data_IF_282991795618
#
_entry.id   IF_282991795618
#
_cell.length_a   1.000
_cell.length_b   1.000
_cell.length_c   1.000
_cell.angle_alpha   90.00
_cell.angle_beta   90.00
_cell.angle_gamma   90.00
#
_symmetry.space_group_name_H-M   'P 1'
#
loop_
_entity.id
_entity.type
_entity.pdbx_description
1 polymer ?
#
# COMPACT_ATOMS: atom_id res chain seq x y z
N UNK A 1 -25.08 -0.35 7.08
CA UNK A 1 -24.46 0.92 7.28
C UNK A 1 -24.02 1.04 6.05
N UNK A 2 -23.43 2.54 5.70
CA UNK A 2 -23.04 2.68 4.17
C UNK A 2 -21.81 1.93 4.17
N UNK A 3 -22.32 1.50 2.65
CA UNK A 3 -20.77 0.59 2.23
C UNK A 3 -19.41 1.54 2.53
N UNK A 4 -18.66 0.48 2.52
CA UNK A 4 -17.38 1.32 2.91
C UNK A 4 -16.82 1.06 1.63
N UNK A 5 -15.26 1.48 1.59
CA UNK A 5 -14.53 1.25 0.25
C UNK A 5 -13.27 1.22 0.38
N UNK A 6 -12.54 0.30 -0.01
CA UNK A 6 -10.90 0.12 0.06
C UNK A 6 -10.27 0.70 -1.26
N UNK A 7 -9.36 1.12 -1.28
CA UNK A 7 -8.23 1.32 -2.45
C UNK A 7 -7.23 0.57 -2.42
N UNK A 8 -6.76 -0.48 -3.22
CA UNK A 8 -5.90 -1.75 -2.99
C UNK A 8 -4.83 -1.63 -3.96
N UNK A 9 -3.55 -1.50 -3.98
CA UNK A 9 -2.93 -1.85 -5.36
C UNK A 9 -1.58 -2.62 -5.65
N UNK A 10 -1.65 -2.76 -6.23
CA UNK A 10 0.16 -3.55 -6.55
C UNK A 10 0.85 -2.62 -7.52
N UNK A 11 2.06 -3.34 -7.70
CA UNK A 11 3.13 -2.60 -9.12
C UNK A 11 2.92 -3.57 -9.91
N UNK A 12 3.10 -3.09 -10.97
CA UNK A 12 3.96 -3.68 -12.46
C UNK A 12 4.99 -4.46 -12.09
N UNK A 13 5.94 -5.26 -13.57
CA UNK A 13 6.96 -5.46 -13.04
C UNK A 13 7.90 -4.70 -13.23
N UNK A 14 8.99 -4.98 -12.55
CA UNK A 14 10.18 -4.01 -12.59
C UNK A 14 11.66 -5.09 -12.11
N UNK A 15 12.89 -4.32 -12.54
CA UNK A 15 14.18 -4.75 -12.14
C UNK A 15 14.89 -4.99 -14.08
N UNK A 16 16.01 -5.69 -13.78
CA UNK A 16 16.50 -6.27 -14.31
C UNK A 16 17.36 -7.69 -14.38
N UNK A 17 17.11 -8.97 -15.13
CA UNK A 17 15.95 -8.90 -16.14
C UNK A 17 14.34 -8.39 -15.16
N UNK A 18 13.79 -7.89 -16.53
CA UNK A 18 12.42 -7.79 -15.95
C UNK A 18 11.78 -9.08 -15.60
N UNK A 19 10.80 -9.42 -14.49
CA UNK A 19 10.11 -10.83 -14.43
C UNK A 19 8.67 -10.50 -15.63
N UNK A 20 8.34 -11.22 -16.18
CA UNK A 20 6.28 -11.28 -16.73
C UNK A 20 5.44 -10.84 -15.46
N UNK A 21 5.84 -11.14 -14.42
CA UNK A 21 4.84 -10.74 -13.46
C UNK A 21 5.24 -9.73 -11.97
N UNK A 22 4.65 -9.14 -11.19
CA UNK A 22 5.28 -8.87 -9.98
C UNK A 22 4.00 -9.37 -8.69
N UNK A 23 4.69 -9.61 -7.80
CA UNK A 23 3.96 -10.37 -6.79
C UNK A 23 2.47 -9.50 -6.18
N UNK A 24 3.43 -8.35 -6.18
CA UNK A 24 2.70 -7.51 -5.20
C UNK A 24 1.11 -7.28 -5.94
N UNK A 25 0.99 -7.17 -7.64
CA UNK A 25 -0.13 -7.02 -8.05
C UNK A 25 -1.00 -8.45 -8.50
N UNK A 26 -0.03 -9.54 -8.23
CA UNK A 26 -0.72 -10.64 -8.30
C UNK A 26 -1.58 -11.55 -7.23
N UNK A 27 -1.00 -10.32 -5.82
CA UNK A 27 -1.61 -10.63 -4.64
C UNK A 27 -2.82 -10.04 -5.00
N UNK A 28 -2.38 -8.66 -5.17
CA UNK A 28 -4.26 -7.48 -4.76
C UNK A 28 -5.05 -7.73 -5.74
N UNK A 29 -4.94 -8.29 -7.25
CA UNK A 29 -5.67 -8.19 -7.61
C UNK A 29 -6.93 -9.58 -7.78
N UNK A 30 -6.26 -10.42 -7.00
CA UNK A 30 -7.29 -11.62 -6.64
C UNK A 30 -8.28 -10.73 -5.55
N UNK A 31 -8.15 -9.77 -4.86
CA UNK A 31 -9.48 -8.89 -3.87
C UNK A 31 -10.41 -8.05 -5.03
N UNK A 32 -9.87 -7.86 -6.42
CA UNK A 32 -10.27 -6.80 -7.16
C UNK A 32 -11.87 -6.89 -7.16
N UNK A 33 -13.02 -6.44 -7.12
CA UNK A 33 -14.94 -6.20 -6.22
C UNK A 33 -15.15 -7.04 -6.13
N UNK A 34 -14.10 -8.00 -4.85
CA UNK A 34 -14.25 -8.62 -3.74
C UNK A 34 -15.30 -7.46 -2.26
N UNK A 35 -16.51 -8.38 -1.88
CA UNK A 35 -16.76 -7.93 -0.77
C UNK A 35 -16.61 -7.94 0.37
N UNK A 36 -15.96 -7.89 1.34
CA UNK A 36 -15.35 -8.16 2.43
C UNK A 36 -16.45 -7.51 3.67
N UNK A 37 -16.89 -8.68 4.04
CA UNK A 37 -18.14 -8.81 5.28
C UNK A 37 -17.37 -8.52 6.70
N UNK A 38 -17.54 -7.77 7.58
CA UNK A 38 -16.73 -7.88 9.06
C UNK A 38 -18.27 -7.23 9.76
N UNK A 39 -18.95 -8.77 10.72
CA UNK A 39 -20.45 -7.88 11.28
C UNK A 39 -21.21 -7.68 10.39
N UNK A 40 -21.59 -6.08 10.73
CA UNK A 40 -22.56 -5.02 10.41
C UNK A 40 -21.81 -4.49 9.10
N UNK A 41 -20.15 -4.60 9.12
CA UNK A 41 -19.97 -3.73 7.77
C UNK A 41 -19.49 -4.35 6.79
N UNK A 42 -19.44 -3.70 5.43
CA UNK A 42 -19.21 -4.40 4.49
C UNK A 42 -18.24 -3.40 3.67
N UNK A 43 -16.40 -3.92 3.23
CA UNK A 43 -15.85 -3.34 2.26
C UNK A 43 -16.50 -3.43 1.01
N UNK A 44 -16.28 -2.47 -0.50
CA UNK A 44 -15.64 -3.01 -1.53
C UNK A 44 -14.22 -2.68 -1.83
N UNK A 45 -13.60 -3.82 -2.46
CA UNK A 45 -12.46 -3.63 -2.66
C UNK A 45 -11.98 -3.19 -4.18
N UNK A 46 -11.41 -1.74 -4.79
CA UNK A 46 -10.67 -1.59 -5.46
C UNK A 46 -9.57 -1.47 -5.73
N UNK A 47 -8.78 -2.73 -6.68
CA UNK A 47 -7.76 -2.85 -7.23
C UNK A 47 -7.06 -2.31 -8.38
N UNK A 48 -5.45 -1.40 -8.46
CA UNK A 48 -5.62 -0.73 -9.83
C UNK A 48 -3.91 -1.69 -9.43
N UNK A 49 -3.08 -1.71 -11.04
CA UNK A 49 -2.04 -2.00 -11.22
C UNK A 49 -1.21 -0.38 -11.06
N UNK A 50 -0.12 -0.23 -10.11
CA UNK A 50 0.16 1.09 -10.32
C UNK A 50 1.72 0.83 -11.25
N UNK A 51 1.79 1.70 -12.16
CA UNK A 51 3.03 1.62 -12.89
C UNK A 51 4.59 1.90 -11.83
N UNK A 52 5.49 1.61 -12.58
CA UNK A 52 6.75 1.77 -11.62
C UNK A 52 7.91 3.20 -11.78
N UNK A 53 7.33 4.06 -12.64
CA UNK A 53 7.32 4.94 -12.82
C UNK A 53 6.72 6.47 -11.83
N UNK A 54 7.83 7.54 -11.61
CA UNK A 54 7.68 8.49 -11.00
C UNK A 54 6.66 9.32 -11.22
N UNK A 55 6.69 10.21 -12.66
CA UNK A 55 6.13 11.14 -12.91
C UNK A 55 4.34 10.20 -13.01
N UNK A 56 3.90 9.25 -13.91
CA UNK A 56 2.79 8.71 -13.70
C UNK A 56 2.23 8.25 -12.54
N UNK A 57 3.02 8.16 -11.59
CA UNK A 57 2.42 7.78 -9.63
C UNK A 57 1.98 9.06 -9.38
N UNK A 58 3.43 10.34 -9.54
CA UNK A 58 2.85 11.64 -8.89
C UNK A 58 1.30 11.99 -9.32
N UNK A 59 1.03 11.56 -10.77
CA UNK A 59 -0.64 11.97 -10.86
C UNK A 59 -1.27 11.10 -10.25
N UNK A 60 -1.47 9.67 -10.71
CA UNK A 60 -2.52 8.49 -10.45
C UNK A 60 -2.83 8.32 -9.60
N UNK A 61 -1.75 8.85 -7.97
CA UNK A 61 -2.12 8.17 -7.11
C UNK A 61 -2.95 9.37 -6.14
N UNK A 62 -2.94 10.00 -6.69
CA UNK A 62 -3.73 11.78 -5.80
C UNK A 62 -4.96 11.74 -6.82
N UNK A 63 -4.72 11.23 -7.78
CA UNK A 63 -6.40 11.17 -8.94
C UNK A 63 -7.12 10.03 -8.62
N UNK A 64 -6.41 8.46 -8.09
CA UNK A 64 -7.13 7.88 -6.75
C UNK A 64 -8.14 8.35 -6.02
N UNK A 65 -7.19 8.48 -5.22
CA UNK A 65 -7.45 9.80 -3.56
C UNK A 65 -9.20 10.55 -4.15
N UNK A 66 -9.02 11.11 -4.82
CA UNK A 66 -10.36 12.20 -5.18
C UNK A 66 -11.02 11.41 -5.97
N UNK A 67 -10.96 9.96 -6.30
CA UNK A 67 -12.48 9.27 -6.68
C UNK A 67 -13.27 8.94 -5.99
N UNK A 68 -13.16 7.52 -5.33
CA UNK A 68 -14.17 7.04 -3.95
C UNK A 68 -14.19 7.33 -2.66
N UNK A 69 -14.84 7.63 -1.84
CA UNK A 69 -14.87 8.08 -0.28
C UNK A 69 -14.20 6.65 0.46
N UNK A 70 -12.72 5.97 0.30
CA UNK A 70 -12.21 5.57 0.59
C UNK A 70 -12.00 5.26 2.19
N UNK A 71 -12.13 4.06 2.89
CA UNK A 71 -12.10 4.31 4.18
C UNK A 71 -10.51 3.78 4.55
N UNK A 72 -10.30 2.97 3.47
CA UNK A 72 -8.93 2.14 3.94
C UNK A 72 -7.95 2.20 2.30
N UNK A 73 -6.76 2.74 2.66
CA UNK A 73 -5.44 2.91 1.49
C UNK A 73 -4.94 1.75 1.36
N UNK A 74 -4.31 0.96 1.07
CA UNK A 74 -3.45 -0.19 0.94
C UNK A 74 -2.92 -0.66 -0.08
N UNK A 75 -0.77 -0.40 -0.40
CA UNK A 75 -0.62 -0.33 -1.01
C UNK A 75 0.55 -1.75 -0.74
N UNK A 76 0.53 -2.58 -2.12
CA UNK A 76 1.23 -3.98 -1.71
C UNK A 76 2.39 -3.60 -2.76
N UNK A 77 3.55 -3.97 -2.20
CA UNK A 77 5.04 -4.18 -2.98
C UNK A 77 5.63 -5.00 -3.11
N UNK A 78 6.69 -5.35 -3.82
CA UNK A 78 7.84 -6.23 -3.75
C UNK A 78 8.53 -6.44 -2.75
N UNK A 79 8.98 -7.03 -2.10
CA UNK A 79 9.99 -6.76 -0.55
C UNK A 79 10.76 -7.67 -0.77
N UNK A 80 11.58 -8.32 0.41
CA UNK A 80 12.39 -9.40 0.42
C UNK A 80 11.89 -10.69 1.05
N UNK A 81 12.73 -11.88 0.82
CA UNK A 81 12.42 -13.04 0.75
C UNK A 81 12.20 -13.27 2.47
N UNK A 82 11.08 -13.77 2.70
CA UNK A 82 11.17 -14.31 4.15
C UNK A 82 9.62 -13.80 4.99
N UNK A 83 9.68 -13.20 4.45
CA UNK A 83 8.40 -11.65 5.71
C UNK A 83 7.41 -11.37 4.82
N UNK A 84 6.43 -10.67 5.35
CA UNK A 84 5.43 -9.80 4.96
C UNK A 84 5.65 -8.92 6.00
N UNK A 85 5.90 -7.23 5.66
CA UNK A 85 6.16 -6.10 6.48
C UNK A 85 5.45 -5.25 5.99
N UNK A 86 4.91 -4.72 7.11
CA UNK A 86 3.78 -3.74 7.41
C UNK A 86 4.97 -2.10 7.49
N UNK A 87 4.44 -1.58 6.56
CA UNK A 87 5.26 -0.16 6.72
C UNK A 87 4.57 0.62 7.75
N UNK A 88 5.52 1.41 8.71
CA UNK A 88 4.81 2.12 9.90
C UNK A 88 5.03 3.53 9.31
N UNK A 89 6.17 3.79 8.76
CA UNK A 89 6.30 5.41 8.07
C UNK A 89 6.62 5.22 6.65
N UNK A 90 6.91 6.71 5.83
CA UNK A 90 7.26 7.28 4.88
C UNK A 90 7.98 8.31 5.03
N UNK A 91 8.71 8.11 4.01
CA UNK A 91 9.57 9.71 3.99
C UNK A 91 9.53 10.56 2.60
N UNK A 92 9.28 12.06 2.69
CA UNK A 92 9.33 12.46 1.52
C UNK A 92 11.12 12.87 0.63
N UNK A 93 11.70 12.61 1.05
CA UNK A 93 13.10 12.78 -0.05
C UNK A 93 13.80 11.60 0.30
N UNK A 94 14.73 11.23 -0.75
CA UNK A 94 15.86 10.66 -0.83
C UNK A 94 15.68 9.71 -2.18
N UNK A 95 15.12 9.97 -3.28
CA UNK A 95 14.95 8.95 -4.01
C UNK A 95 15.79 9.17 -5.09
N UNK A 96 16.88 8.76 -5.56
CA UNK A 96 17.70 8.70 -6.10
C UNK A 96 17.61 7.36 -6.87
N UNK A 97 16.84 6.22 -7.02
CA UNK A 97 16.92 4.79 -7.90
C UNK A 97 15.89 5.29 -9.13
N UNK A 98 16.61 5.12 -10.30
CA UNK A 98 15.43 4.89 -11.47
C UNK A 98 14.23 3.93 -11.59
N UNK A 99 12.99 4.73 -12.00
CA UNK A 99 12.17 3.98 -12.42
C UNK A 99 12.19 3.05 -14.00
N UNK A 100 11.13 2.53 -14.45
CA UNK A 100 11.12 1.84 -15.08
C UNK A 100 11.34 2.39 -16.49
N UNK A 101 11.10 3.85 -16.68
CA UNK A 101 11.47 4.78 -18.04
C UNK A 101 12.50 4.96 -18.06
N UNK A 102 13.74 4.67 -17.22
CA UNK A 102 15.15 4.48 -17.59
C UNK A 102 15.76 5.68 -16.69
N UNK A 103 16.66 5.80 -17.65
CA UNK A 103 17.23 7.21 -17.37
C UNK A 103 16.64 8.97 -17.19
N UNK A 104 16.80 9.66 -16.18
CA UNK A 104 15.92 10.34 -15.90
C UNK A 104 14.72 10.08 -15.32
N UNK A 105 13.97 9.07 -14.84
CA UNK A 105 12.66 8.32 -14.04
C UNK A 105 13.17 8.67 -12.73
N UNK A 106 13.06 9.76 -12.26
CA UNK A 106 13.64 10.34 -10.89
C UNK A 106 12.88 11.41 -10.20
N UNK A 107 11.98 11.79 -9.07
CA UNK A 107 11.22 12.40 -9.06
C UNK A 107 12.12 14.06 -8.64
N UNK A 108 11.98 15.01 -9.26
CA UNK A 108 12.44 16.23 -9.16
C UNK A 108 12.98 16.79 -8.12
N UNK A 109 14.19 17.53 -7.97
CA UNK A 109 14.41 17.53 -6.05
C UNK A 109 14.46 16.66 -4.96
N UNK A 110 14.34 14.93 -5.79
CA UNK A 110 14.71 13.37 -5.24
C UNK A 110 14.09 13.43 -3.68
N UNK A 111 11.72 14.31 -4.35
CA UNK A 111 11.44 14.38 -3.04
C UNK A 111 10.15 13.77 -3.87
N UNK A 112 9.03 13.97 -3.00
CA UNK A 112 7.04 13.58 -3.66
C UNK A 112 7.17 15.52 -3.66
N UNK A 113 6.37 15.77 -4.64
CA UNK A 113 6.54 17.31 -4.84
C UNK A 113 4.85 17.69 -4.36
N UNK A 114 4.64 18.97 -4.32
CA UNK A 114 3.55 19.75 -4.42
C UNK A 114 2.88 19.08 -2.84
N UNK A 115 3.76 18.73 -1.60
CA UNK A 115 2.92 18.69 -0.41
C UNK A 115 3.70 19.83 0.50
N UNK A 116 3.05 20.46 1.29
CA UNK A 116 3.74 21.31 2.59
C UNK A 116 3.50 20.14 3.96
N UNK A 117 3.22 19.14 3.79
CA UNK A 117 3.56 17.93 5.01
C UNK A 117 4.74 17.46 5.44
N UNK A 118 5.06 17.17 6.86
CA UNK A 118 6.94 16.62 6.87
C UNK A 118 7.25 15.66 6.30
N UNK A 119 8.48 15.73 6.23
CA UNK A 119 9.51 15.10 5.42
C UNK A 119 9.50 13.62 5.93
N UNK A 120 8.79 13.12 6.77
CA UNK A 120 8.43 11.89 7.49
C UNK A 120 6.87 11.57 8.00
N UNK A 121 6.13 10.69 7.47
CA UNK A 121 5.09 10.70 8.36
C UNK A 121 4.57 9.48 8.69
N UNK A 122 3.95 9.27 9.57
CA UNK A 122 3.60 7.41 10.45
C UNK A 122 2.32 6.97 9.76
N UNK A 123 1.84 6.24 9.23
CA UNK A 123 0.79 5.18 9.86
C UNK A 123 -0.04 5.87 10.81
N UNK A 124 -1.35 5.78 10.99
CA UNK A 124 -2.64 5.87 12.46
C UNK A 124 -2.78 5.07 12.88
N UNK A 125 -2.66 3.60 11.94
CA UNK A 125 -2.85 2.11 12.44
C UNK A 125 -1.84 1.55 13.33
N UNK A 126 -2.31 1.08 14.61
CA UNK A 126 -1.48 0.02 14.88
C UNK A 126 -0.91 -1.08 14.67
N UNK A 127 -0.11 -1.27 13.84
CA UNK A 127 0.85 -1.83 12.85
C UNK A 127 1.60 -3.23 14.28
N UNK A 128 1.36 -3.09 15.23
CA UNK A 128 1.85 -4.22 16.57
C UNK A 128 0.90 -4.85 16.98
N UNK A 129 -0.90 -4.03 17.16
CA UNK A 129 -1.90 -4.93 17.37
C UNK A 129 -2.57 -5.69 15.58
N UNK A 130 -2.12 -4.92 14.67
CA UNK A 130 -2.46 -5.70 13.61
C UNK A 130 -1.55 -7.14 13.14
N UNK A 131 -0.13 -7.23 13.31
CA UNK A 131 0.82 -8.31 13.63
C UNK A 131 0.36 -9.11 14.36
N UNK A 132 0.05 -8.32 16.31
CA UNK A 132 -0.64 -9.51 17.17
C UNK A 132 -1.77 -10.39 16.25
N UNK A 133 -2.94 -9.80 15.96
CA UNK A 133 -3.99 -10.52 15.11
C UNK A 133 -3.73 -11.47 14.58
N UNK A 134 -2.73 -10.70 13.12
CA UNK A 134 -2.29 -11.23 11.99
C UNK A 134 -1.45 -12.81 12.75
N UNK A 135 -0.87 -12.96 13.97
CA UNK A 135 0.05 -14.03 14.24
C UNK A 135 -1.14 -14.97 15.05
N UNK A 136 -2.42 -14.87 15.52
CA UNK A 136 -3.47 -15.78 15.86
C UNK A 136 -4.18 -16.19 14.96
N UNK A 137 -4.31 -15.87 13.54
CA UNK A 137 -4.53 -16.54 12.26
C UNK A 137 -3.61 -17.65 11.67
N UNK A 138 -2.27 -17.42 11.90
CA UNK A 138 -1.22 -18.39 11.61
C UNK A 138 -0.62 -17.77 10.27
N UNK A 139 -0.58 -16.36 10.79
CA UNK A 139 0.51 -15.49 10.23
C UNK A 139 1.71 -15.15 10.44
N UNK A 140 2.49 -16.16 10.74
CA UNK A 140 3.55 -15.82 11.61
C UNK A 140 4.78 -15.32 11.37
N UNK A 141 5.00 -15.12 9.90
CA UNK A 141 5.99 -14.16 9.26
C UNK A 141 5.78 -12.75 8.60
N UNK A 142 4.66 -12.47 9.39
CA UNK A 142 4.48 -10.74 9.34
C UNK A 142 5.24 -9.95 10.12
N UNK A 143 6.18 -9.14 9.98
CA UNK A 143 6.81 -8.22 10.51
C UNK A 143 6.25 -6.85 10.29
N UNK A 144 6.64 -6.01 11.09
CA UNK A 144 6.75 -4.62 10.88
C UNK A 144 7.82 -3.99 10.79
N UNK A 145 7.66 -3.15 9.33
CA UNK A 145 8.80 -2.53 8.94
C UNK A 145 8.83 -0.93 9.35
N UNK A 146 10.39 -0.02 8.95
CA UNK A 146 10.39 1.39 9.14
C UNK A 146 11.01 2.22 8.05
N UNK A 147 11.17 1.36 7.09
CA UNK A 147 11.89 1.58 5.83
C UNK A 147 11.21 0.81 4.57
N UNK A 148 10.10 1.14 3.89
CA UNK A 148 10.08 0.97 2.74
C UNK A 148 10.48 0.80 1.22
N UNK A 149 11.97 0.72 1.78
CA UNK A 149 12.59 1.66 0.24
C UNK A 149 12.60 2.86 -0.42
N UNK A 150 13.63 3.59 -0.32
CA UNK A 150 13.41 5.15 -0.75
C UNK A 150 13.04 4.74 -2.49
N UNK A 151 12.39 4.44 -3.04
CA UNK A 151 11.73 3.84 -4.51
C UNK A 151 10.21 4.36 -4.50
N UNK A 152 9.90 3.83 -5.34
CA UNK A 152 8.28 3.76 -6.01
C UNK A 152 7.37 3.19 -4.77
N UNK A 153 8.00 2.10 -3.90
CA UNK A 153 6.89 1.52 -3.16
C UNK A 153 6.98 3.04 -1.76
N UNK A 154 8.11 3.34 -1.36
CA UNK A 154 7.97 4.68 -0.30
C UNK A 154 7.57 5.80 -0.87
N UNK A 155 7.28 6.01 -1.89
CA UNK A 155 6.83 7.36 -2.96
C UNK A 155 5.44 7.36 -2.83
N UNK A 156 5.29 5.91 -3.46
CA UNK A 156 3.40 6.45 -3.15
C UNK A 156 3.20 5.98 -2.02
N UNK A 157 3.80 5.47 -1.02
CA UNK A 157 3.28 5.32 0.36
C UNK A 157 3.20 6.58 0.87
N UNK A 158 4.10 7.20 0.69
CA UNK A 158 4.22 8.99 1.66
C UNK A 158 2.99 9.79 0.71
N UNK A 159 3.42 9.61 -0.22
CA UNK A 159 1.87 10.31 -1.34
C UNK A 159 0.79 10.14 -0.78
N UNK A 160 0.38 8.99 -0.43
CA UNK A 160 -0.75 8.15 0.10
C UNK A 160 -1.03 9.10 1.64
N UNK A 161 -0.21 8.76 3.01
CA UNK A 161 -0.41 9.30 3.96
C UNK A 161 -0.30 11.17 3.59
N UNK A 162 0.22 11.53 2.89
CA UNK A 162 -0.02 13.55 2.68
C UNK A 162 -1.37 13.42 2.17
N UNK A 163 -1.74 12.67 1.13
CA UNK A 163 -3.24 12.77 0.87
C UNK A 163 -3.73 12.76 1.49
N UNK A 164 -4.21 11.21 2.61
CA UNK A 164 -4.86 11.07 3.71
C UNK A 164 -5.05 12.32 4.87
N UNK A 165 -3.97 13.30 4.82
CA UNK A 165 -4.12 14.78 5.49
C UNK A 165 -4.37 16.29 4.82
N UNK A 166 -4.54 15.66 3.67
CA UNK A 166 -4.66 16.93 2.54
C UNK A 166 -5.71 16.59 1.90
N UNK A 167 -6.29 15.82 1.41
CA UNK A 167 -7.26 15.34 0.44
C UNK A 167 -8.76 15.58 0.91
N UNK A 168 -8.37 14.42 1.92
CA UNK A 168 -9.50 13.81 2.68
C UNK A 168 -10.46 14.64 3.66
N UNK A 169 -9.31 16.18 4.36
CA UNK A 169 -9.89 16.96 5.18
C UNK A 169 -10.50 18.56 4.02
N UNK A 170 -9.49 18.41 2.80
CA UNK A 170 -9.92 19.13 1.80
C UNK A 170 -11.92 18.71 1.19
N UNK A 171 -11.96 17.75 1.38
CA UNK A 171 -13.30 17.14 0.68
C UNK A 171 -14.36 16.80 1.95
N UNK A 172 -13.82 17.15 3.04
CA UNK A 172 -14.77 17.05 4.13
C UNK A 172 -15.02 15.63 4.34
N UNK A 173 -14.05 14.68 4.79
CA UNK A 173 -13.88 13.36 4.77
C UNK A 173 -12.79 12.67 5.69
N UNK A 174 -13.16 11.86 6.53
CA UNK A 174 -12.63 11.58 7.69
C UNK A 174 -11.19 10.80 6.35
N UNK A 175 -10.09 11.13 7.47
CA UNK A 175 -9.26 10.10 6.65
C UNK A 175 -8.85 8.78 6.73
N UNK A 176 -8.65 8.11 5.54
CA UNK A 176 -8.55 6.45 5.52
C UNK A 176 -7.01 6.07 6.12
N UNK A 177 -7.73 5.18 7.05
CA UNK A 177 -6.47 3.76 7.43
C UNK A 177 -5.39 3.35 5.87
N UNK A 178 -4.42 4.01 6.25
CA UNK A 178 -3.38 4.12 5.30
C UNK A 178 -1.95 2.90 5.62
N UNK A 179 -1.52 2.19 4.82
CA UNK A 179 -0.84 1.31 5.05
C UNK A 179 0.14 0.90 3.68
N UNK A 180 1.29 0.34 3.85
CA UNK A 180 1.99 0.16 3.03
C UNK A 180 2.22 -1.68 3.40
N UNK A 181 2.18 -2.52 2.41
CA UNK A 181 2.96 -3.98 2.83
C UNK A 181 3.19 -4.33 1.63
N UNK A 182 4.81 -4.52 2.42
CA UNK A 182 5.41 -5.78 1.20
C UNK A 182 5.14 -7.10 1.65
N UNK A 183 5.27 -7.48 0.32
CA UNK A 183 5.21 -9.03 0.13
C UNK A 183 6.48 -9.60 -0.72
N UNK A 184 6.55 -10.76 -0.18
CA UNK A 184 8.21 -11.67 -0.58
C UNK A 184 8.17 -11.71 -1.74
N UNK A 185 8.74 -11.86 -2.74
CA UNK A 185 9.11 -12.32 -4.19
C UNK A 185 8.83 -13.82 -4.15
N UNK A 186 8.62 -14.68 -5.99
CA UNK A 186 8.17 -15.90 -5.98
C UNK A 186 9.17 -16.89 -4.85
N UNK A 187 10.39 -16.45 -4.74
CA UNK A 187 11.59 -17.68 -4.69
C UNK A 187 11.44 -18.05 -3.69
N UNK A 188 11.10 -19.13 -3.34
CA UNK A 188 11.49 -19.90 -1.72
C UNK A 188 10.94 -18.68 -0.51
N UNK A 189 9.65 -18.46 -0.57
CA UNK A 189 8.91 -18.00 0.41
C UNK A 189 7.78 -18.17 1.48
N UNK A 190 7.53 -18.28 2.49
CA UNK A 190 6.71 -18.99 3.46
C UNK A 190 5.18 -19.05 3.10
N UNK A 191 4.92 -18.12 2.03
CA UNK A 191 3.22 -17.97 1.67
C UNK A 191 3.36 -17.86 -0.05
N UNK A 192 2.06 -18.94 -0.47
CA UNK A 192 1.80 -18.80 -1.92
C UNK A 192 1.06 -17.31 -2.33
N UNK A 193 0.98 -17.57 -3.75
CA UNK A 193 0.28 -15.74 -4.04
C UNK A 193 -1.62 -16.18 -3.31
N UNK A 194 -2.02 -17.06 -3.08
CA UNK A 194 -3.29 -17.26 -2.44
C UNK A 194 -3.14 -17.20 -1.03
N UNK A 195 -2.30 -17.28 -0.40
CA UNK A 195 -2.01 -17.38 1.21
C UNK A 195 -1.66 -15.48 1.46
N UNK A 196 -0.69 -15.24 0.63
CA UNK A 196 -1.16 -13.64 0.41
C UNK A 196 -2.34 -12.78 0.09
N UNK A 197 -2.79 -13.57 -0.60
CA UNK A 197 -3.94 -12.60 -0.56
C UNK A 197 -4.67 -12.51 0.13
N UNK A 198 -5.05 -13.90 1.12
CA UNK A 198 -5.51 -14.21 2.43
C UNK A 198 -5.05 -13.24 3.20
N UNK A 199 -3.70 -12.70 3.63
CA UNK A 199 -3.48 -12.15 5.11
C UNK A 199 -3.62 -10.56 4.23
N UNK A 200 -4.05 -10.44 3.02
CA UNK A 200 -4.29 -9.41 2.54
C UNK A 200 -5.65 -8.75 2.68
N UNK A 201 -6.38 -9.77 2.85
CA UNK A 201 -7.67 -9.83 3.66
C UNK A 201 -8.02 -9.95 4.44
N UNK A 202 -7.14 -10.52 5.19
CA UNK A 202 -6.96 -10.51 6.58
C UNK A 202 -6.71 -8.92 7.56
N UNK A 203 -5.84 -8.32 6.64
CA UNK A 203 -5.46 -6.60 6.73
C UNK A 203 -6.87 -6.02 6.91
N UNK A 204 -7.50 -6.07 5.78
CA UNK A 204 -8.91 -5.62 5.34
C UNK A 204 -10.16 -5.67 6.54
N UNK A 205 -10.18 -6.94 6.99
CA UNK A 205 -11.04 -7.57 8.33
C UNK A 205 -10.33 -6.76 9.23
N UNK A 206 -9.23 -6.51 9.71
CA UNK A 206 -8.91 -5.74 10.76
C UNK A 206 -9.44 -4.38 11.26
N UNK A 207 -8.61 -3.98 9.84
CA UNK A 207 -8.75 -2.64 9.83
C UNK A 207 -10.15 -1.86 10.00
N UNK A 208 -11.06 -2.99 8.97
CA UNK A 208 -12.70 -2.39 9.04
C UNK A 208 -12.86 -2.44 10.68
N UNK A 209 -12.54 -3.69 11.47
CA UNK A 209 -12.84 -3.53 12.42
C UNK A 209 -12.50 -2.83 13.51
N UNK A 210 -11.79 -1.63 13.34
CA UNK A 210 -10.93 -0.84 14.38
C UNK A 210 -11.16 0.27 13.51
N UNK A 211 -11.99 0.85 12.63
CA UNK A 211 -13.12 1.69 12.25
C UNK A 211 -14.01 1.75 13.33
N UNK A 212 -13.92 3.37 13.79
CA UNK A 212 -15.52 3.35 14.89
C UNK A 212 -16.41 3.77 14.15
#
# INVERSE_FOLDING_TARGET
MELKHALITGFEPFGKPRPSDNRSWETVRQLAGERIVVGDETVLCHCFELPVSYNPVSELVPRLHRGEKYSLVIHCGAGQSGKVEIEQLAHRTGYIKQGNSGEGDVPVGNCVPNYSTPDMLRTSVNVDGLRAALATKGWAHVEASQDAGRYLCEFTYYTSLAEAQTTYPGRQLPPPLTLFVHVPPKERDPYDDAELAEIMRDIVRYLIASLD
#
